data_IF_608534181958
#
_entry.id   IF_608534181958
#
_cell.length_a   1.000
_cell.length_b   1.000
_cell.length_c   1.000
_cell.angle_alpha   90.00
_cell.angle_beta   90.00
_cell.angle_gamma   90.00
#
_symmetry.space_group_name_H-M   'P 1'
#
loop_
_entity.id
_entity.type
_entity.pdbx_description
1 polymer ?
#
# COMPACT_ATOMS: atom_id res chain seq x y z
N UNK A 1 9.47 19.14 14.07
CA UNK A 1 9.87 19.06 12.49
C UNK A 1 10.26 17.11 12.44
N UNK A 2 11.57 16.84 13.42
CA UNK A 2 11.96 15.43 12.83
C UNK A 2 11.05 14.13 13.81
N UNK A 3 10.48 14.94 14.85
CA UNK A 3 9.81 14.10 15.69
C UNK A 3 8.25 13.74 15.29
N UNK A 4 8.01 14.97 14.81
CA UNK A 4 6.45 14.78 13.76
C UNK A 4 6.48 14.26 12.70
N UNK A 5 7.90 13.77 11.99
CA UNK A 5 7.79 12.85 10.65
C UNK A 5 8.08 11.07 11.32
N UNK A 6 8.45 11.16 12.44
CA UNK A 6 8.61 9.56 13.27
C UNK A 6 7.26 9.38 13.77
N UNK A 7 6.60 10.31 14.72
CA UNK A 7 5.09 9.79 14.88
C UNK A 7 3.93 9.75 13.60
N UNK A 8 4.26 10.31 12.69
CA UNK A 8 3.58 10.19 11.45
C UNK A 8 3.39 8.89 11.14
N UNK A 9 4.62 8.26 10.75
CA UNK A 9 4.94 6.97 10.25
C UNK A 9 4.24 5.76 11.34
N UNK A 10 4.96 5.77 12.69
CA UNK A 10 4.45 5.05 13.81
C UNK A 10 2.87 5.08 13.65
N UNK A 11 2.24 5.79 13.50
CA UNK A 11 0.69 6.19 14.01
C UNK A 11 -0.03 5.18 12.92
N UNK A 12 0.46 5.70 11.51
CA UNK A 12 0.00 4.63 10.06
C UNK A 12 -0.14 3.51 10.51
N UNK A 13 0.78 2.86 11.12
CA UNK A 13 1.38 1.12 11.29
C UNK A 13 0.54 1.31 13.06
N UNK A 14 0.13 1.74 13.79
CA UNK A 14 -0.41 1.49 14.82
C UNK A 14 -1.65 1.58 14.85
N UNK A 15 -2.18 0.08 14.71
CA UNK A 15 -3.81 -0.54 15.04
C UNK A 15 -4.17 -1.19 16.13
N UNK A 16 -5.33 -0.78 17.05
CA UNK A 16 -5.17 -1.26 17.96
C UNK A 16 -4.28 -1.53 18.98
N UNK A 17 -3.04 -0.76 18.67
CA UNK A 17 -1.66 -0.89 20.19
C UNK A 17 -0.60 -2.05 19.46
N UNK A 18 -0.73 -2.43 18.33
CA UNK A 18 0.33 -3.61 17.99
C UNK A 18 0.97 -2.54 16.59
N UNK A 19 1.99 -2.90 16.06
CA UNK A 19 3.02 -2.30 15.34
C UNK A 19 2.99 -3.59 13.95
N UNK A 20 1.89 -3.17 12.70
CA UNK A 20 1.66 -3.68 12.05
C UNK A 20 2.89 -2.93 10.64
N UNK A 21 3.21 -3.61 10.15
CA UNK A 21 4.16 -3.31 8.92
C UNK A 21 3.58 -2.79 7.74
N UNK A 22 1.84 -3.16 7.60
CA UNK A 22 1.17 -2.60 6.89
C UNK A 22 -0.03 -2.22 6.77
N UNK A 23 -0.06 -0.81 6.50
CA UNK A 23 -1.65 -0.32 6.88
C UNK A 23 -2.14 -0.88 5.44
N UNK A 24 -3.92 -0.94 5.49
CA UNK A 24 -4.96 -0.75 4.59
C UNK A 24 -5.94 -0.29 4.27
N UNK A 25 -6.15 0.33 3.72
CA UNK A 25 -8.01 1.18 3.59
C UNK A 25 -8.64 0.72 2.27
N UNK A 26 -9.54 1.06 2.23
CA UNK A 26 -10.03 0.97 0.94
C UNK A 26 -9.62 1.29 -0.17
N UNK A 27 -9.09 2.75 -0.71
CA UNK A 27 -7.97 3.14 -1.25
C UNK A 27 -6.76 3.32 -1.46
N UNK A 28 -6.22 2.56 -0.08
CA UNK A 28 -4.75 2.91 -0.07
C UNK A 28 -4.60 1.97 0.49
N UNK A 29 -3.16 1.23 -0.01
CA UNK A 29 -2.36 0.39 0.82
C UNK A 29 -0.70 0.59 0.90
N UNK A 30 -0.40 1.24 2.33
CA UNK A 30 0.79 1.81 2.64
C UNK A 30 1.70 0.48 3.35
N UNK A 31 3.11 -0.26 3.09
CA UNK A 31 3.51 -0.91 3.29
C UNK A 31 4.82 -0.90 3.50
N UNK A 32 5.85 -1.53 4.48
CA UNK A 32 7.41 -1.61 4.57
C UNK A 32 7.89 -2.79 4.06
N UNK A 33 9.12 -2.55 3.06
CA UNK A 33 9.87 -4.11 2.69
C UNK A 33 10.94 -3.46 2.25
N UNK A 34 12.48 -4.10 2.50
CA UNK A 34 13.41 -3.85 2.54
C UNK A 34 14.27 -2.55 3.26
N UNK A 35 13.55 -2.22 3.88
CA UNK A 35 13.64 -0.46 4.31
C UNK A 35 13.02 0.39 3.70
N UNK A 36 12.33 -0.04 2.91
CA UNK A 36 11.66 1.09 2.01
C UNK A 36 10.00 0.94 2.01
N UNK A 37 9.03 2.28 2.11
CA UNK A 37 7.82 2.54 2.36
C UNK A 37 7.30 2.53 0.73
N UNK A 38 6.38 1.35 0.60
CA UNK A 38 5.96 1.29 -0.42
C UNK A 38 4.40 1.80 -0.43
N UNK A 39 3.93 2.32 -1.21
CA UNK A 39 2.32 3.10 -1.58
C UNK A 39 1.76 2.37 -2.91
N UNK A 40 0.32 1.81 -2.30
CA UNK A 40 -0.31 2.02 -3.43
C UNK A 40 -1.54 2.74 -2.99
N UNK A 41 -1.78 3.26 -4.61
CA UNK A 41 -3.55 4.19 -4.44
C UNK A 41 -4.19 3.68 -5.43
N UNK A 42 -5.57 3.93 -5.37
CA UNK A 42 -6.44 3.53 -6.24
C UNK A 42 -7.01 5.30 -6.71
N UNK A 43 -7.06 5.78 -7.45
CA UNK A 43 -7.78 6.99 -7.75
C UNK A 43 -8.24 6.83 -9.34
N UNK A 44 -9.56 7.39 -9.60
CA UNK A 44 -10.19 7.34 -10.94
C UNK A 44 -10.15 5.83 -11.42
N UNK A 45 -10.52 4.47 -10.68
CA UNK A 45 -9.96 3.10 -11.68
C UNK A 45 -8.75 3.29 -11.95
N UNK A 46 -7.81 3.28 -11.69
CA UNK A 46 -5.94 3.72 -11.97
C UNK A 46 -5.30 3.12 -10.29
N UNK A 47 -4.50 2.09 -10.90
CA UNK A 47 -3.39 1.71 -9.64
C UNK A 47 -2.35 2.61 -9.88
N UNK A 48 -1.97 3.07 -8.93
CA UNK A 48 -0.61 3.97 -8.64
C UNK A 48 0.45 3.15 -7.56
N UNK A 49 1.34 3.31 -7.75
CA UNK A 49 2.43 2.79 -6.53
C UNK A 49 3.54 4.02 -7.04
N UNK A 50 4.03 4.24 -5.78
CA UNK A 50 5.32 5.28 -5.30
C UNK A 50 6.40 4.45 -4.29
N UNK A 51 7.20 4.49 -4.05
CA UNK A 51 8.19 4.46 -2.99
C UNK A 51 8.97 5.52 -2.42
N UNK A 52 9.64 4.65 -0.73
CA UNK A 52 10.47 6.16 -0.67
C UNK A 52 11.17 5.66 0.85
N UNK A 53 12.77 6.50 1.04
CA UNK A 53 12.34 5.82 2.63
C UNK A 53 12.00 6.26 3.39
N UNK A 54 10.59 7.20 3.62
CA UNK A 54 9.97 7.64 4.48
C UNK A 54 8.67 7.97 3.96
N UNK A 55 7.62 7.77 5.07
CA UNK A 55 6.26 8.19 4.46
C UNK A 55 6.11 9.92 3.87
N UNK A 56 6.71 10.65 4.85
CA UNK A 56 6.56 11.81 4.73
C UNK A 56 7.46 12.78 3.32
N UNK A 57 8.27 11.52 2.46
CA UNK A 57 9.10 11.52 1.53
C UNK A 57 9.31 10.29 -0.33
N UNK A 58 7.90 10.21 -0.26
CA UNK A 58 7.75 8.91 -0.97
C UNK A 58 8.05 9.55 -2.70
N UNK A 59 8.55 8.86 -3.15
CA UNK A 59 9.44 9.07 -4.70
C UNK A 59 7.74 9.77 -5.69
N UNK A 60 7.41 10.01 -7.20
CA UNK A 60 6.69 9.57 -8.01
C UNK A 60 5.68 8.96 -7.60
N UNK A 61 4.22 9.08 -8.13
CA UNK A 61 3.06 8.23 -8.35
C UNK A 61 3.20 7.18 -9.57
N UNK A 62 3.70 6.54 -10.03
CA UNK A 62 3.75 5.43 -11.57
C UNK A 62 2.03 5.48 -11.73
N UNK A 63 1.58 5.26 -12.42
CA UNK A 63 0.43 4.66 -12.81
C UNK A 63 0.56 3.12 -13.35
N UNK A 64 -0.09 1.99 -12.77
CA UNK A 64 0.60 0.70 -13.53
C UNK A 64 -0.66 -0.18 -13.88
N UNK A 65 -1.85 0.64 -13.87
CA UNK A 65 -2.71 0.09 -14.56
C UNK A 65 -4.10 0.86 -14.60
N UNK A 66 -5.19 0.34 -15.37
CA UNK A 66 -6.73 1.00 -14.81
C UNK A 66 -7.43 -0.36 -15.05
N UNK A 67 -8.38 -0.51 -14.43
CA UNK A 67 -8.79 -1.53 -13.77
C UNK A 67 -10.44 -1.45 -13.42
N UNK A 68 -11.16 -2.13 -13.85
CA UNK A 68 -12.83 -1.72 -13.63
C UNK A 68 -13.10 -2.52 -12.18
N UNK A 69 -12.37 -3.05 -11.48
CA UNK A 69 -12.28 -3.06 -10.17
C UNK A 69 -10.82 -3.65 -9.31
N UNK A 70 -10.61 -2.64 -8.05
CA UNK A 70 -9.10 -3.23 -7.67
C UNK A 70 -9.59 -3.59 -5.82
N UNK A 71 -8.72 -4.54 -5.49
CA UNK A 71 -9.40 -4.79 -3.95
C UNK A 71 -8.15 -5.31 -3.36
N UNK A 72 -7.66 -4.54 -1.95
CA UNK A 72 -6.80 -4.38 -1.57
C UNK A 72 -7.19 -5.77 0.11
N UNK A 73 -6.33 -6.85 -0.20
CA UNK A 73 -7.14 -7.83 0.92
C UNK A 73 -5.15 -8.58 1.66
N UNK A 74 -5.59 -8.32 3.00
CA UNK A 74 -4.36 -9.36 3.55
C UNK A 74 -4.59 -10.41 4.68
N UNK A 75 -4.00 -11.72 4.10
CA UNK A 75 -4.43 -12.66 4.53
C UNK A 75 -3.18 -13.09 5.40
N UNK A 76 -3.27 -13.65 6.55
CA UNK A 76 -1.59 -13.30 7.67
C UNK A 76 -0.53 -12.49 6.92
N UNK A 77 0.61 -13.00 6.43
CA UNK A 77 1.68 -12.18 6.31
C UNK A 77 1.84 -11.70 4.78
N UNK A 78 0.67 -12.19 4.03
CA UNK A 78 0.75 -11.97 2.77
C UNK A 78 -0.61 -11.19 2.29
N UNK A 79 0.15 -10.00 1.15
CA UNK A 79 -0.59 -9.01 0.78
C UNK A 79 -1.22 -9.35 -0.53
N UNK A 80 -2.51 -9.14 -0.65
CA UNK A 80 -3.55 -9.84 -1.97
C UNK A 80 -3.81 -8.51 -2.98
N UNK A 81 -3.62 -8.22 -4.18
CA UNK A 81 -4.25 -7.03 -5.02
C UNK A 81 -4.94 -7.94 -5.75
N UNK A 82 -6.22 -8.03 -6.38
CA UNK A 82 -7.27 -8.51 -6.66
C UNK A 82 -7.47 -7.35 -7.44
N UNK A 83 -7.36 -7.58 -9.06
CA UNK A 83 -7.77 -6.65 -10.35
C UNK A 83 -8.73 -7.24 -10.86
N UNK A 84 -9.42 -6.30 -11.49
CA UNK A 84 -10.54 -6.58 -12.40
C UNK A 84 -10.10 -5.99 -13.75
N UNK A 85 -10.28 -6.10 -14.82
CA UNK A 85 -10.12 -5.48 -16.09
C UNK A 85 -11.00 -6.59 -17.42
N UNK A 86 -12.25 -5.82 -17.02
CA UNK A 86 -12.99 -6.05 -18.08
C UNK A 86 -13.97 -7.72 -17.36
N UNK A 87 -13.89 -8.92 -17.88
CA UNK A 87 -14.18 -10.40 -17.35
C UNK A 87 -12.78 -11.34 -16.86
N UNK A 88 -11.94 -10.55 -16.94
CA UNK A 88 -10.53 -11.29 -16.25
C UNK A 88 -10.34 -10.79 -14.98
N UNK A 89 -10.27 -11.33 -14.24
CA UNK A 89 -9.20 -11.33 -13.20
C UNK A 89 -7.81 -11.73 -12.82
N UNK A 90 -7.19 -10.89 -12.74
CA UNK A 90 -5.90 -10.77 -11.93
C UNK A 90 -5.54 -10.69 -10.52
N UNK A 91 -4.71 -11.77 -10.10
CA UNK A 91 -4.08 -11.35 -8.46
C UNK A 91 -2.79 -11.42 -8.40
N UNK A 92 -2.55 -10.30 -7.69
CA UNK A 92 -0.99 -10.42 -7.55
C UNK A 92 -0.92 -10.29 -6.18
N UNK A 93 0.40 -11.53 -5.47
CA UNK A 93 0.32 -11.76 -4.42
C UNK A 93 1.75 -11.31 -3.79
N UNK A 94 1.92 -10.17 -2.91
CA UNK A 94 3.10 -9.61 -2.02
C UNK A 94 3.39 -10.32 -1.19
N UNK A 95 4.45 -11.15 -0.55
CA UNK A 95 5.10 -11.56 0.54
C UNK A 95 5.56 -10.36 1.14
N UNK A 96 5.10 -10.61 2.45
CA UNK A 96 5.69 -9.17 3.04
C UNK A 96 6.84 -9.24 4.30
N UNK A 97 6.63 -10.58 4.67
CA UNK A 97 8.46 -11.24 5.02
C UNK A 97 9.76 -11.05 4.06
#
# INVERSE_FOLDING_TARGET
IIEDVKNRDRNIFLNNGEQKDIFISENEVVFKKDNLFYKFEIKNNKLFISDGEKLGKMGANINIGEYSDIKFQKIDDVFIIKLKFNDVENVKIVNLR
#
